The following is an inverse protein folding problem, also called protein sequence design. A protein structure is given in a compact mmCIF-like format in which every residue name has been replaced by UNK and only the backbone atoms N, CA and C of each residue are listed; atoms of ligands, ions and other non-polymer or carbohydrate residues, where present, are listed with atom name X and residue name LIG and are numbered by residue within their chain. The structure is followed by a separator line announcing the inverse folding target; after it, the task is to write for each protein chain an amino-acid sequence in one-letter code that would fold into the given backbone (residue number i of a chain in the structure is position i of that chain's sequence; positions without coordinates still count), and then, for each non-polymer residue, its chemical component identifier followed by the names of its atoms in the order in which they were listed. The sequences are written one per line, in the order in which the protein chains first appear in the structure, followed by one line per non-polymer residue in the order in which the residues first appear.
data_IF_816156731004
#
_entry.id   IF_816156731004
#
_cell.length_a   1.000
_cell.length_b   1.000
_cell.length_c   1.000
_cell.angle_alpha   90.00
_cell.angle_beta   90.00
_cell.angle_gamma   90.00
#
_symmetry.space_group_name_H-M   'P 1'
#
loop_
_entity.id
_entity.type
_entity.pdbx_description
1 polymer ?
#
# COMPACT_ATOMS: atom_id res chain seq x y z
N UNK A 1 -2.11 -4.95 3.08
CA UNK A 1 -1.72 -4.01 2.35
C UNK A 1 -2.23 -2.46 2.55
N UNK A 2 -3.39 -2.63 1.74
CA UNK A 2 -4.39 -0.80 2.00
C UNK A 2 -3.89 -0.51 3.78
N UNK A 3 -4.15 -0.80 4.77
CA UNK A 3 -3.70 0.15 5.68
C UNK A 3 -2.25 0.34 6.43
N UNK A 4 -1.23 -0.90 5.80
CA UNK A 4 0.37 -0.50 6.08
C UNK A 4 0.57 0.65 4.77
N UNK A 5 -0.33 0.96 3.74
CA UNK A 5 0.07 1.79 2.87
C UNK A 5 -0.54 3.42 3.10
N UNK A 6 -1.78 3.27 3.70
CA UNK A 6 -2.29 4.27 3.91
C UNK A 6 -1.75 5.42 5.45
N UNK A 7 -1.06 4.36 6.56
CA UNK A 7 -0.19 4.95 7.10
C UNK A 7 1.47 4.70 7.07
N UNK A 8 1.95 5.26 5.51
CA UNK A 8 3.27 5.28 5.24
C UNK A 8 4.26 3.87 5.71
N UNK A 9 3.73 2.87 6.28
CA UNK A 9 4.51 1.53 6.71
C UNK A 9 5.45 1.21 5.88
N UNK A 10 6.56 1.67 5.39
CA UNK A 10 7.19 1.06 4.26
C UNK A 10 8.01 -0.36 4.99
N UNK A 11 8.31 -0.52 5.56
CA UNK A 11 8.87 -1.79 6.24
C UNK A 11 7.50 -2.67 5.92
N UNK A 12 6.49 -3.28 6.19
CA UNK A 12 5.53 -3.58 6.44
C UNK A 12 4.78 -4.14 4.95
N UNK A 13 5.03 -2.45 4.09
CA UNK A 13 4.33 -3.09 2.60
C UNK A 13 5.10 -3.80 2.46
N UNK A 14 6.82 -3.84 2.21
CA UNK A 14 7.83 -4.44 1.84
C UNK A 14 7.51 -6.16 2.10
N UNK A 15 7.38 -6.02 3.33
CA UNK A 15 7.07 -7.88 4.14
C UNK A 15 6.19 -8.23 3.46
N UNK A 16 4.74 -7.49 3.19
CA UNK A 16 3.55 -7.77 2.44
C UNK A 16 3.95 -8.46 1.54
N UNK A 17 4.41 -7.16 0.73
CA UNK A 17 4.57 -7.81 -0.95
C UNK A 17 5.61 -9.39 -0.63
N UNK A 18 6.62 -9.40 0.20
CA UNK A 18 7.06 -10.51 -0.21
C UNK A 18 6.76 -11.80 0.49
N UNK A 19 5.65 -11.95 0.68
CA UNK A 19 4.97 -13.01 1.07
C UNK A 19 3.66 -13.00 0.10
N UNK A 20 3.77 -12.22 -1.17
CA UNK A 20 2.82 -12.47 -2.14
C UNK A 20 1.83 -11.81 -1.92
N UNK A 21 1.75 -10.88 -1.66
CA UNK A 21 0.62 -10.08 -1.02
C UNK A 21 -0.47 -9.20 -2.25
N UNK A 22 -0.89 -9.63 -2.94
CA UNK A 22 -1.84 -8.80 -3.96
C UNK A 22 -1.61 -7.49 -4.20
N UNK A 23 -0.81 -6.64 -4.89
CA UNK A 23 -0.84 -5.60 -4.78
C UNK A 23 -1.96 -4.56 -5.70
N UNK A 24 -2.73 -5.27 -6.40
CA UNK A 24 -3.73 -4.85 -6.94
C UNK A 24 -5.12 -5.37 -6.11
N UNK A 25 -5.02 -5.64 -5.29
CA UNK A 25 -6.22 -6.31 -4.39
C UNK A 25 -6.60 -4.87 -4.19
N UNK A 26 -8.50 -5.09 -4.40
CA UNK A 26 -9.35 -4.21 -4.93
C UNK A 26 -10.85 -4.31 -3.47
N UNK A 27 -10.88 -3.47 -2.96
CA UNK A 27 -11.88 -2.97 -1.92
C UNK A 27 -11.13 -2.02 -0.76
N UNK A 28 -12.42 -2.39 0.48
CA UNK A 28 -11.92 -1.08 1.26
C UNK A 28 -12.30 0.35 1.33
N UNK A 29 -11.83 1.33 2.23
CA UNK A 29 -12.01 2.53 2.21
C UNK A 29 -11.61 3.11 1.04
N UNK A 30 -10.38 3.01 1.02
CA UNK A 30 -9.44 3.30 -0.19
C UNK A 30 -9.17 3.06 -1.98
N UNK A 31 -10.25 2.12 -2.19
CA UNK A 31 -10.29 1.17 -3.21
C UNK A 31 -8.96 -0.16 -3.38
N UNK A 32 -7.80 0.74 -3.30
CA UNK A 32 -6.49 -0.66 -2.87
C UNK A 32 -5.20 0.48 -2.38
N UNK A 33 -4.17 -0.10 -2.40
CA UNK A 33 -3.52 -0.09 -1.78
C UNK A 33 -2.44 1.27 -2.21
N UNK A 34 -2.88 1.52 -3.42
CA UNK A 34 -1.63 2.40 -3.81
C UNK A 34 -2.09 3.91 -3.97
N UNK A 35 -3.42 3.81 -4.02
CA UNK A 35 -5.05 4.71 -3.65
C UNK A 35 -4.81 5.18 -2.02
N UNK A 36 -4.15 4.20 -1.25
CA UNK A 36 -4.21 4.67 -0.10
C UNK A 36 -2.94 5.31 0.81
N UNK A 37 -2.19 4.84 -0.41
CA UNK A 37 -0.80 5.46 -0.17
C UNK A 37 -0.78 7.05 -0.44
N UNK A 38 -1.39 7.15 -1.68
CA UNK A 38 -1.62 8.69 -2.79
C UNK A 38 -2.33 9.49 -2.27
N UNK A 39 -3.75 9.13 -1.37
CA UNK A 39 -4.32 9.88 -0.92
C UNK A 39 -4.01 10.32 0.16
N UNK A 40 -3.11 9.40 1.40
CA UNK A 40 -2.66 10.31 2.59
C UNK A 40 -1.18 11.06 2.63
N UNK A 41 -0.49 10.99 1.19
CA UNK A 41 0.68 11.33 0.95
C UNK A 41 2.29 10.88 1.20
N UNK A 42 1.76 8.94 0.88
CA UNK A 42 2.97 8.50 1.49
C UNK A 42 4.06 8.04 0.29
N UNK A 43 4.57 9.33 -0.45
CA UNK A 43 5.17 8.61 -1.88
C UNK A 43 5.88 7.90 -1.42
N UNK A 44 7.12 7.56 -0.81
CA UNK A 44 7.47 6.60 -0.79
C UNK A 44 7.06 4.97 -0.95
N UNK A 45 6.13 4.78 -0.35
CA UNK A 45 5.30 4.08 -0.34
C UNK A 45 4.26 3.71 -1.70
N UNK A 46 3.85 4.76 -2.33
CA UNK A 46 3.15 4.51 -3.51
C UNK A 46 4.42 4.45 -4.25
N UNK A 47 5.29 4.77 -4.41
CA UNK A 47 6.56 4.22 -5.43
C UNK A 47 6.93 2.77 -5.57
N UNK A 48 6.64 2.35 -4.50
CA UNK A 48 6.78 0.64 -3.92
C UNK A 48 5.86 -0.06 -4.66
N UNK A 49 4.25 0.42 -4.57
CA UNK A 49 3.06 0.11 -5.31
C UNK A 49 2.92 -0.13 -6.89
N UNK A 50 3.84 0.68 -7.65
CA UNK A 50 4.12 1.01 -8.59
C UNK A 50 4.58 0.11 -9.67
#
# INVERSE_FOLDING_TARGET
LQASSANGHEHIVRLLLGKGADVNAQGGYYGNALQAASIEGHEQVARLLL
#
